data_IF_143453712001
#
_entry.id   IF_143453712001
#
_cell.length_a   1.000
_cell.length_b   1.000
_cell.length_c   1.000
_cell.angle_alpha   90.00
_cell.angle_beta   90.00
_cell.angle_gamma   90.00
#
_symmetry.space_group_name_H-M   'P 1'
#
loop_
_entity.id
_entity.type
_entity.pdbx_description
1 polymer ?
#
# COMPACT_ATOMS: atom_id res chain seq x y z
N UNK A 1 11.73 -12.23 -49.24
CA UNK A 1 11.27 -11.40 -48.64
C UNK A 1 12.75 -10.20 -48.92
N UNK A 2 11.83 -8.81 -49.17
CA UNK A 2 13.07 -8.06 -49.06
C UNK A 2 13.44 -7.46 -47.89
N UNK A 3 15.05 -7.16 -48.20
CA UNK A 3 15.61 -6.43 -46.98
C UNK A 3 14.94 -5.47 -46.30
N UNK A 4 13.98 -4.45 -46.69
CA UNK A 4 13.26 -3.84 -46.13
C UNK A 4 12.10 -4.29 -45.33
N UNK A 5 11.19 -5.67 -45.62
CA UNK A 5 10.36 -6.60 -44.93
C UNK A 5 11.12 -7.28 -43.41
N UNK A 6 12.41 -7.57 -43.73
CA UNK A 6 13.39 -8.13 -42.47
C UNK A 6 13.47 -6.74 -41.53
N UNK A 7 13.82 -6.25 -41.83
CA UNK A 7 13.95 -4.85 -40.78
C UNK A 7 13.22 -4.47 -40.01
N UNK A 8 11.79 -4.64 -40.81
CA UNK A 8 10.11 -3.71 -40.70
C UNK A 8 9.68 -4.76 -39.66
N UNK A 9 10.14 -6.36 -39.62
CA UNK A 9 9.96 -7.24 -38.97
C UNK A 9 10.42 -7.68 -37.61
N UNK A 10 11.71 -7.12 -37.34
CA UNK A 10 12.86 -6.90 -36.40
C UNK A 10 12.55 -5.66 -35.57
N UNK A 11 12.12 -4.63 -36.35
CA UNK A 11 11.80 -3.57 -35.97
C UNK A 11 10.24 -3.49 -34.96
N UNK A 12 9.54 -4.71 -35.53
CA UNK A 12 7.86 -4.53 -34.92
C UNK A 12 8.50 -5.42 -33.84
N UNK A 13 9.24 -6.59 -33.83
CA UNK A 13 9.20 -7.55 -32.45
C UNK A 13 9.78 -6.83 -31.74
N UNK A 14 11.32 -6.00 -31.82
CA UNK A 14 11.46 -5.32 -30.52
C UNK A 14 10.34 -4.45 -29.46
N UNK A 15 9.70 -3.60 -30.38
CA UNK A 15 8.97 -2.84 -30.18
C UNK A 15 7.55 -3.71 -29.58
N UNK A 16 7.05 -4.74 -29.55
CA UNK A 16 6.40 -5.71 -28.92
C UNK A 16 7.05 -5.87 -27.63
N UNK A 17 8.20 -6.64 -27.90
CA UNK A 17 8.76 -6.71 -26.28
C UNK A 17 9.08 -5.72 -25.85
N UNK A 18 9.68 -4.71 -25.59
CA UNK A 18 9.39 -3.32 -25.40
C UNK A 18 8.14 -3.06 -24.67
N UNK A 19 7.24 -3.10 -25.30
CA UNK A 19 5.86 -2.71 -24.76
C UNK A 19 5.49 -3.70 -23.41
N UNK A 20 5.52 -4.68 -24.18
CA UNK A 20 5.11 -5.66 -22.85
C UNK A 20 6.10 -5.85 -21.69
N UNK A 21 7.62 -5.45 -21.78
CA UNK A 21 8.96 -5.04 -20.64
C UNK A 21 7.91 -3.68 -19.95
N UNK A 22 7.42 -2.67 -20.71
CA UNK A 22 7.16 -1.29 -19.93
C UNK A 22 5.26 -1.75 -19.05
N UNK A 23 4.68 -2.42 -19.32
CA UNK A 23 3.39 -2.88 -19.03
C UNK A 23 3.99 -3.73 -17.57
N UNK A 24 4.83 -4.43 -17.56
CA UNK A 24 5.45 -5.19 -16.80
C UNK A 24 6.14 -4.38 -15.53
N UNK A 25 6.72 -3.39 -16.21
CA UNK A 25 7.40 -2.62 -14.80
C UNK A 25 6.19 -1.66 -14.04
N UNK A 26 4.87 -0.89 -15.06
CA UNK A 26 4.23 -0.31 -14.73
C UNK A 26 3.14 -0.65 -13.75
N UNK A 27 2.89 -2.48 -13.64
CA UNK A 27 2.42 -3.43 -12.77
C UNK A 27 3.02 -3.15 -11.81
N UNK A 28 4.20 -3.76 -11.83
CA UNK A 28 4.90 -3.41 -10.55
C UNK A 28 5.11 -2.71 -9.73
N UNK A 29 5.08 -0.87 -10.50
CA UNK A 29 5.11 -0.06 -9.53
C UNK A 29 3.73 0.45 -9.34
N UNK A 30 2.95 -0.05 -9.99
CA UNK A 30 1.73 -0.38 -9.38
C UNK A 30 0.97 -1.05 -7.99
N UNK A 31 1.50 -1.96 -7.98
CA UNK A 31 1.39 -3.03 -6.69
C UNK A 31 2.50 -2.25 -5.74
N UNK A 32 4.01 -2.09 -5.85
CA UNK A 32 4.46 -1.03 -5.28
C UNK A 32 3.95 -0.54 -4.40
N UNK A 33 3.08 0.63 -5.20
CA UNK A 33 2.24 2.10 -4.59
C UNK A 33 1.29 0.85 -3.54
N UNK A 34 0.44 -0.02 -4.09
CA UNK A 34 -0.14 -0.42 -3.14
C UNK A 34 0.33 -0.91 -2.00
N UNK A 35 1.23 -1.44 -1.93
CA UNK A 35 2.16 -1.99 -0.59
C UNK A 35 2.20 -0.55 0.29
N UNK A 36 2.67 0.68 0.17
CA UNK A 36 2.82 1.70 0.52
C UNK A 36 1.32 2.08 0.97
N UNK A 37 0.22 1.66 0.51
CA UNK A 37 -1.14 2.00 1.08
C UNK A 37 -1.60 3.25 -0.12
N UNK A 38 -0.77 3.58 -0.95
CA UNK A 38 -1.06 4.17 -1.81
C UNK A 38 -2.15 3.80 -2.96
N UNK A 39 -2.90 5.23 -3.90
CA UNK A 39 -3.21 4.45 -4.95
C UNK A 39 -1.83 3.67 -6.25
N UNK A 40 -2.62 3.22 -6.62
CA UNK A 40 -1.36 2.70 -7.45
C UNK A 40 -1.53 3.31 -9.08
N UNK A 41 -2.44 4.23 -9.58
CA UNK A 41 -2.62 4.97 -10.62
C UNK A 41 -1.03 6.40 -10.28
N UNK A 42 -0.68 6.61 -9.02
CA UNK A 42 -0.13 7.69 -8.45
C UNK A 42 0.81 7.44 -8.98
N UNK A 43 1.52 6.41 -9.19
CA UNK A 43 2.66 5.63 -9.68
C UNK A 43 2.85 6.37 -11.24
N UNK A 44 1.31 6.58 -12.30
CA UNK A 44 1.45 6.61 -13.57
C UNK A 44 2.12 8.09 -13.97
N UNK A 45 1.83 9.26 -12.89
CA UNK A 45 1.70 10.22 -13.29
C UNK A 45 3.19 10.73 -12.87
N UNK A 46 3.75 11.26 -13.78
CA UNK A 46 5.56 11.64 -13.55
C UNK A 46 5.84 12.09 -12.34
N UNK A 47 5.22 13.21 -12.13
CA UNK A 47 4.80 14.73 -10.73
C UNK A 47 4.81 13.85 -9.75
N UNK A 48 3.40 13.40 -9.80
CA UNK A 48 2.78 12.41 -8.75
C UNK A 48 3.76 11.32 -8.18
N UNK A 49 4.48 10.60 -9.06
CA UNK A 49 4.84 9.44 -8.48
C UNK A 49 6.12 10.13 -7.78
N UNK A 50 7.15 10.70 -8.25
CA UNK A 50 8.12 11.35 -7.33
C UNK A 50 7.66 12.61 -5.92
N UNK A 51 6.67 12.66 -6.12
CA UNK A 51 6.13 13.66 -4.89
C UNK A 51 5.69 12.51 -3.79
N UNK A 52 5.11 11.50 -3.75
CA UNK A 52 4.24 10.45 -3.32
C UNK A 52 5.76 9.58 -2.58
N UNK A 53 6.84 9.11 -3.34
CA UNK A 53 7.86 8.66 -3.02
C UNK A 53 8.74 9.37 -1.90
N UNK A 54 8.91 10.81 -2.04
CA UNK A 54 9.33 11.76 -1.20
C UNK A 54 8.21 12.19 -0.35
N UNK A 55 7.27 12.35 -0.31
CA UNK A 55 6.09 12.48 1.61
C UNK A 55 5.87 11.36 1.68
N UNK A 56 6.26 10.16 1.77
CA UNK A 56 6.24 9.16 2.11
C UNK A 56 8.04 8.38 2.94
N UNK A 57 8.82 9.00 2.18
CA UNK A 57 10.30 9.01 2.84
C UNK A 57 10.48 10.06 3.49
N UNK A 58 10.20 10.86 3.18
CA UNK A 58 10.98 12.45 3.89
C UNK A 58 9.84 13.42 4.96
N UNK A 59 8.48 12.65 4.99
CA UNK A 59 7.45 13.63 4.92
C UNK A 59 7.15 14.80 4.32
N UNK A 60 7.50 15.40 3.30
CA UNK A 60 7.52 16.19 2.64
C UNK A 60 8.18 16.25 1.29
N UNK A 61 6.77 16.09 0.57
CA UNK A 61 6.98 16.14 -1.16
C UNK A 61 6.95 17.16 -2.10
N UNK A 62 7.34 18.26 -1.21
CA UNK A 62 8.30 19.90 -1.74
C UNK A 62 9.15 19.31 -2.23
N UNK A 63 10.65 18.56 -1.10
CA UNK A 63 11.41 18.34 -1.30
C UNK A 63 11.71 17.47 -2.52
N UNK A 64 10.80 16.99 -3.82
CA UNK A 64 11.54 16.77 -4.81
C UNK A 64 11.54 17.98 -5.87
N UNK A 65 11.13 19.33 -5.27
CA UNK A 65 12.14 20.57 -5.97
C UNK A 65 13.28 19.82 -6.17
N UNK A 66 14.36 19.73 -4.95
CA UNK A 66 15.42 19.84 -5.24
C UNK A 66 15.70 18.77 -6.25
N UNK A 67 15.65 17.79 -6.67
CA UNK A 67 16.03 17.23 -8.14
C UNK A 67 15.90 18.42 -9.46
N UNK A 68 15.29 19.31 -8.82
CA UNK A 68 15.81 20.40 -10.14
C UNK A 68 16.98 20.71 -10.29
N UNK A 69 18.53 21.19 -9.16
CA UNK A 69 19.40 21.19 -8.95
C UNK A 69 20.04 20.38 -9.62
N UNK A 70 20.85 19.96 -10.42
CA UNK A 70 21.58 19.09 -11.23
C UNK A 70 22.57 18.35 -10.30
N UNK A 71 23.41 18.52 -9.63
CA UNK A 71 24.39 17.94 -8.69
C UNK A 71 23.46 16.89 -7.72
N UNK A 72 22.86 18.13 -7.25
CA UNK A 72 22.08 17.72 -5.75
C UNK A 72 20.91 16.62 -6.50
N UNK A 73 20.40 16.42 -7.65
CA UNK A 73 19.55 15.56 -7.75
C UNK A 73 20.19 14.31 -8.10
N UNK A 74 21.50 13.97 -8.68
CA UNK A 74 22.12 12.41 -8.44
C UNK A 74 22.64 12.38 -7.17
N UNK A 75 22.66 12.76 -6.30
CA UNK A 75 22.67 12.16 -4.66
C UNK A 75 21.36 11.95 -4.15
N UNK A 76 20.31 12.93 -4.41
CA UNK A 76 19.09 12.83 -4.22
C UNK A 76 18.61 11.31 -4.50
N UNK A 77 18.66 11.21 -6.06
CA UNK A 77 18.48 10.55 -6.44
C UNK A 77 18.80 8.48 -5.99
N UNK A 78 20.21 8.69 -6.11
CA UNK A 78 20.73 7.97 -5.30
C UNK A 78 20.51 7.51 -3.46
N UNK A 79 20.02 8.47 -2.59
CA UNK A 79 19.79 8.75 -1.57
C UNK A 79 18.22 8.13 -1.38
N UNK A 80 17.84 8.41 -2.14
CA UNK A 80 16.08 8.12 -2.60
C UNK A 80 15.89 6.55 -2.66
N UNK A 81 16.36 6.26 -3.22
CA UNK A 81 16.79 4.62 -3.85
C UNK A 81 17.34 3.63 -2.46
N UNK A 82 18.17 4.25 -1.51
CA UNK A 82 18.44 3.39 -0.73
C UNK A 82 17.24 3.58 0.35
N UNK A 83 16.85 4.97 0.93
CA UNK A 83 15.90 5.17 1.62
C UNK A 83 14.79 3.99 1.52
N UNK A 84 14.48 4.30 0.33
CA UNK A 84 13.17 3.14 -0.48
C UNK A 84 13.60 1.82 -0.10
N UNK A 85 14.55 1.36 0.00
CA UNK A 85 15.25 -0.25 -0.10
C UNK A 85 14.87 -0.66 1.19
N UNK A 86 15.43 0.74 2.14
CA UNK A 86 15.27 0.38 3.49
C UNK A 86 14.05 0.22 4.25
N UNK A 87 13.30 1.38 3.52
CA UNK A 87 11.40 1.27 3.87
C UNK A 87 10.81 -0.21 3.95
N UNK A 88 11.35 -0.63 2.80
CA UNK A 88 10.77 -2.19 2.12
C UNK A 88 11.80 -3.18 2.92
N UNK A 89 12.33 -2.98 4.21
CA UNK A 89 13.53 -4.09 4.51
C UNK A 89 14.76 -4.74 4.29
N UNK A 90 15.21 -3.88 2.29
CA UNK A 90 16.42 -4.35 1.71
C UNK A 90 17.95 -3.91 1.94
N UNK A 91 18.83 -4.23 1.67
CA UNK A 91 20.01 -3.80 1.72
C UNK A 91 20.66 -2.46 1.33
N UNK A 92 21.31 -1.97 1.77
CA UNK A 92 22.11 -0.48 1.07
C UNK A 92 22.79 -0.59 -0.63
N UNK A 93 22.81 -1.99 -0.69
CA UNK A 93 23.58 -2.37 -2.03
C UNK A 93 22.15 -2.74 -2.91
N UNK A 94 21.02 -3.31 -2.42
CA UNK A 94 19.71 -3.21 -3.42
C UNK A 94 19.27 -1.91 -3.78
N UNK A 95 19.62 -0.82 -2.85
CA UNK A 95 19.43 0.86 -2.81
C UNK A 95 20.22 0.79 -3.91
N UNK A 96 21.52 0.58 -4.23
CA UNK A 96 22.71 1.19 -4.74
C UNK A 96 22.00 0.29 -6.18
N UNK A 97 21.66 -0.70 -6.38
CA UNK A 97 21.13 -1.55 -7.44
C UNK A 97 19.98 -1.33 -7.99
N UNK A 98 19.22 -0.80 -7.30
CA UNK A 98 17.92 0.62 -7.62
C UNK A 98 18.32 1.48 -8.54
N UNK A 99 19.28 1.89 -7.90
CA UNK A 99 19.58 3.35 -8.29
C UNK A 99 20.56 3.13 -10.30
N UNK A 100 20.74 2.17 -10.23
CA UNK A 100 21.42 1.64 -11.92
C UNK A 100 20.66 1.11 -12.55
N UNK A 101 19.67 0.25 -11.84
CA UNK A 101 18.87 -0.82 -12.50
C UNK A 101 17.11 -0.82 -11.81
N UNK A 102 17.26 0.66 -11.39
CA UNK A 102 15.33 0.70 -11.32
C UNK A 102 14.20 -0.20 -12.12
N UNK A 103 14.04 -0.60 -13.18
CA UNK A 103 12.95 -1.16 -13.45
C UNK A 103 13.04 -3.12 -12.54
N UNK A 104 13.79 -3.31 -12.73
CA UNK A 104 14.35 -4.70 -12.38
C UNK A 104 14.01 -4.55 -10.44
N UNK A 105 14.36 -3.54 -9.91
CA UNK A 105 14.11 -3.57 -8.63
C UNK A 105 12.84 -2.71 -8.34
N UNK A 106 12.03 -2.18 -9.14
CA UNK A 106 10.63 -1.89 -8.74
C UNK A 106 9.83 -3.16 -9.02
N UNK A 107 10.49 -4.43 -10.07
CA UNK A 107 9.74 -5.71 -9.94
C UNK A 107 9.63 -6.28 -8.52
N UNK A 108 10.60 -6.20 -8.19
CA UNK A 108 11.48 -7.03 -7.25
C UNK A 108 10.39 -6.65 -5.55
N UNK A 109 10.09 -5.40 -5.93
CA UNK A 109 9.45 -4.75 -4.68
C UNK A 109 7.92 -5.16 -4.65
N UNK A 110 7.60 -4.41 -6.16
CA UNK A 110 6.43 -4.59 -6.37
C UNK A 110 5.47 -6.50 -6.68
N UNK A 111 6.18 -7.22 -6.84
CA UNK A 111 5.80 -8.55 -6.79
C UNK A 111 6.02 -9.27 -6.06
N UNK A 112 7.53 -9.28 -5.09
CA UNK A 112 8.00 -9.82 -4.30
C UNK A 112 7.44 -9.60 -2.94
N UNK A 113 7.96 -10.34 -1.75
CA UNK A 113 7.22 -10.70 -0.42
C UNK A 113 7.74 -9.06 0.39
N UNK A 114 8.12 -8.19 -0.27
CA UNK A 114 8.93 -6.89 0.79
C UNK A 114 7.36 -6.38 0.99
N UNK A 115 7.46 -6.50 2.40
CA UNK A 115 6.50 -5.54 3.39
C UNK A 115 6.77 -3.82 3.73
N UNK A 116 6.29 -2.87 3.55
CA UNK A 116 6.60 -1.36 3.06
C UNK A 116 6.25 -1.39 4.90
N UNK A 117 7.61 -0.73 5.17
CA UNK A 117 7.69 -0.09 6.66
C UNK A 117 7.97 1.42 6.72
N UNK A 118 6.82 2.32 6.77
CA UNK A 118 6.95 4.03 6.92
C UNK A 118 8.12 4.36 7.98
N UNK A 119 9.10 4.90 7.38
CA UNK A 119 9.88 5.54 7.93
C UNK A 119 9.52 6.66 9.27
N UNK A 120 8.85 7.21 7.95
CA UNK A 120 7.59 8.09 8.83
C UNK A 120 5.88 7.74 8.78
N UNK A 121 5.66 7.31 9.68
CA UNK A 121 4.27 6.78 9.85
C UNK A 121 3.58 8.19 9.73
N UNK A 122 2.36 8.50 8.64
CA UNK A 122 1.81 9.29 8.49
C UNK A 122 0.68 9.20 9.68
N UNK A 123 0.52 10.33 10.51
CA UNK A 123 -0.36 10.21 11.65
C UNK A 123 -1.39 9.58 11.30
N UNK A 124 -2.07 8.41 11.31
CA UNK A 124 -3.30 7.61 11.40
C UNK A 124 -3.90 8.64 10.03
N UNK A 125 -3.50 8.90 8.96
CA UNK A 125 -4.19 9.56 7.58
C UNK A 125 -5.55 8.47 7.38
N UNK A 126 -6.53 8.68 8.06
CA UNK A 126 -7.88 8.32 7.17
C UNK A 126 -8.35 6.79 7.12
N UNK A 127 -8.19 5.85 7.88
CA UNK A 127 -9.90 5.33 7.45
C UNK A 127 -10.62 6.33 8.27
N UNK A 128 -11.69 7.00 7.82
CA UNK A 128 -12.43 8.12 7.88
C UNK A 128 -12.64 7.98 9.87
N UNK A 129 -12.25 8.59 10.73
CA UNK A 129 -12.43 8.11 11.85
C UNK A 129 -14.13 8.01 12.23
N UNK A 130 -14.95 8.13 11.68
CA UNK A 130 -15.72 7.16 11.17
C UNK A 130 -15.52 5.86 10.87
N UNK A 131 -15.17 5.44 9.98
CA UNK A 131 -14.57 3.84 9.62
C UNK A 131 -14.00 3.00 10.81
N UNK A 132 -13.05 3.90 11.39
CA UNK A 132 -12.28 3.06 12.65
C UNK A 132 -13.58 2.54 13.71
N UNK A 133 -14.10 3.45 14.01
CA UNK A 133 -14.77 3.70 14.82
C UNK A 133 -16.03 2.70 14.63
N UNK A 134 -16.78 3.04 13.41
CA UNK A 134 -17.61 1.94 12.24
C UNK A 134 -17.40 0.25 12.59
N UNK A 135 -16.03 0.28 12.52
CA UNK A 135 -15.27 -1.07 12.74
C UNK A 135 -15.89 -2.04 13.82
N UNK A 136 -14.99 -1.38 14.78
CA UNK A 136 -14.99 -1.22 16.08
C UNK A 136 -16.76 -0.88 16.55
N UNK A 137 -17.56 -0.45 16.50
CA UNK A 137 -18.73 -0.38 17.09
C UNK A 137 -19.81 -1.75 15.99
N UNK A 138 -19.63 -2.08 14.75
CA UNK A 138 -19.99 -3.25 14.12
C UNK A 138 -19.71 -4.54 14.63
N UNK A 139 -18.03 -4.16 15.21
CA UNK A 139 -17.52 -5.83 15.97
C UNK A 139 -18.36 -6.03 17.20
N UNK A 140 -18.37 -4.90 18.04
CA UNK A 140 -19.23 -5.22 19.22
C UNK A 140 -20.86 -5.05 19.03
N UNK A 141 -20.96 -4.41 18.25
CA UNK A 141 -22.57 -4.77 17.76
C UNK A 141 -23.03 -6.16 17.54
N UNK A 142 -22.26 -6.77 16.46
CA UNK A 142 -22.56 -8.64 16.09
C UNK A 142 -21.79 -8.81 17.36
N UNK A 143 -20.93 -9.10 18.46
CA UNK A 143 -20.55 -9.21 19.68
C UNK A 143 -22.03 -9.16 20.42
N UNK A 144 -22.23 -8.37 20.98
CA UNK A 144 -23.79 -8.29 21.57
C UNK A 144 -24.95 -9.14 20.75
N UNK A 145 -25.16 -9.01 19.73
CA UNK A 145 -26.02 -9.56 19.27
C UNK A 145 -26.13 -10.92 18.86
N UNK A 146 -24.71 -11.93 19.27
CA UNK A 146 -24.22 -13.34 19.16
C UNK A 146 -24.83 -13.11 21.27
N UNK A 147 -24.53 -12.74 22.20
CA UNK A 147 -24.60 -12.58 23.03
C UNK A 147 -26.30 -12.22 23.87
N UNK A 148 -26.96 -11.81 23.55
CA UNK A 148 -28.22 -11.65 23.23
C UNK A 148 -29.17 -12.86 22.84
N UNK A 149 -28.70 -13.10 21.62
CA UNK A 149 -29.43 -14.68 21.39
C UNK A 149 -28.75 -15.91 21.96
N UNK A 150 -27.84 -16.08 22.67
CA UNK A 150 -27.20 -16.82 23.82
C UNK A 150 -28.26 -17.06 24.95
N UNK A 151 -28.30 -15.50 25.35
CA UNK A 151 -28.98 -15.49 26.31
C UNK A 151 -30.62 -15.59 26.17
N UNK A 152 -31.14 -15.68 25.06
CA UNK A 152 -32.55 -15.55 24.79
C UNK A 152 -33.05 -16.93 25.02
N UNK A 153 -31.31 -17.85 24.28
CA UNK A 153 -31.70 -19.23 24.18
C UNK A 153 -31.59 -19.68 25.63
N UNK A 154 -30.80 -19.32 26.81
CA UNK A 154 -30.25 -19.92 28.07
C UNK A 154 -31.87 -19.52 28.84
N UNK A 155 -32.37 -18.24 28.43
CA UNK A 155 -33.73 -18.13 29.12
C UNK A 155 -34.69 -19.21 28.60
N UNK A 156 -34.76 -19.67 27.64
CA UNK A 156 -35.87 -20.41 26.88
C UNK A 156 -35.63 -21.74 27.67
N UNK A 157 -34.17 -22.06 28.01
CA UNK A 157 -34.17 -23.28 28.36
C UNK A 157 -34.16 -23.48 29.94
N UNK A 158 -34.66 -22.54 30.40
CA UNK A 158 -34.63 -22.61 32.50
C UNK A 158 -33.23 -22.31 32.79
N UNK A 159 -32.13 -22.13 32.00
CA UNK A 159 -31.12 -21.95 33.14
C UNK A 159 -31.09 -20.55 33.62
N UNK A 160 -31.63 -19.54 33.27
CA UNK A 160 -31.18 -18.13 33.82
C UNK A 160 -32.93 -17.86 34.34
N UNK A 161 -32.32 -17.11 35.98
CA UNK A 161 -33.63 -16.67 35.81
C UNK A 161 -33.93 -14.82 35.30
N UNK A 162 -35.32 -14.56 34.94
CA UNK A 162 -35.88 -13.23 34.22
C UNK A 162 -35.64 -12.35 34.54
N UNK A 163 -35.01 -11.90 35.86
CA UNK A 163 -34.26 -10.76 36.51
C UNK A 163 -33.16 -10.56 36.35
N UNK A 164 -32.40 -12.00 36.25
CA UNK A 164 -30.99 -11.69 35.33
C UNK A 164 -30.55 -11.37 34.02
N UNK A 165 -31.73 -12.15 33.43
CA UNK A 165 -31.59 -11.24 31.84
C UNK A 165 -31.89 -10.15 31.46
N UNK A 166 -33.18 -9.32 32.30
CA UNK A 166 -33.26 -7.93 31.96
C UNK A 166 -32.03 -6.87 32.86
N UNK A 167 -31.41 -7.54 33.73
CA UNK A 167 -29.88 -7.19 33.83
C UNK A 167 -28.84 -7.25 33.38
N UNK A 168 -28.86 -8.45 33.05
CA UNK A 168 -27.33 -8.39 31.46
C UNK A 168 -27.66 -7.95 30.57
N UNK A 169 -28.71 -8.04 29.70
CA UNK A 169 -29.42 -7.48 28.60
C UNK A 169 -29.47 -5.86 28.65
N UNK A 170 -29.70 -5.12 30.25
CA UNK A 170 -29.77 -3.98 30.13
C UNK A 170 -27.91 -3.34 30.04
N UNK A 171 -26.66 -4.31 30.77
CA UNK A 171 -25.56 -3.84 30.79
C UNK A 171 -25.14 -4.01 29.60
N UNK A 172 -25.48 -5.09 28.13
CA UNK A 172 -24.97 -4.99 26.95
C UNK A 172 -25.42 -4.13 26.67
N UNK A 173 -26.62 -3.76 26.60
CA UNK A 173 -27.50 -2.42 25.66
C UNK A 173 -26.61 -0.88 25.90
N UNK A 174 -25.95 -0.87 27.43
CA UNK A 174 -25.41 0.16 27.88
C UNK A 174 -24.22 0.58 27.28
N UNK A 175 -23.56 -0.82 26.56
CA UNK A 175 -22.28 -0.49 26.33
C UNK A 175 -22.14 -0.47 24.61
N UNK A 176 -23.38 -0.66 24.15
CA UNK A 176 -23.38 -0.05 22.75
C UNK A 176 -23.50 1.23 22.70
#
# INVERSE_FOLDING_TARGET
MSQQDTETMSTLIVSLLYLLYAILVLAAQWKMYQKMGRKGWESLVPFRNIYVIFEELYADGWKMLLLLIPFYRLYLTVKCCIDLSRAFGKSVGFGLGMAFFSPIFFCLLGFGNAVYQSPHPRPAEALPSESVTVYVDLKRSREAAQDLRDLTWMKQTGEISEDTYEEIKSKLLRQL
#
